data_IF_652252065798
#
_entry.id   IF_652252065798
#
_cell.length_a   1.000
_cell.length_b   1.000
_cell.length_c   1.000
_cell.angle_alpha   90.00
_cell.angle_beta   90.00
_cell.angle_gamma   90.00
#
_symmetry.space_group_name_H-M   'P 1'
#
loop_
_entity.id
_entity.type
_entity.pdbx_description
1 polymer ?
#
# COMPACT_ATOMS: atom_id res chain seq x y z
N UNK A 1 0.38 -23.49 7.83
CA UNK A 1 -0.28 -24.25 8.88
C UNK A 1 -0.13 -23.69 10.29
N UNK A 2 -1.56 -22.99 10.81
CA UNK A 2 -1.33 -22.13 12.19
C UNK A 2 -0.61 -23.38 13.15
N UNK A 3 0.21 -22.21 13.66
CA UNK A 3 0.92 -23.01 14.89
C UNK A 3 0.15 -23.14 15.79
N UNK A 4 0.09 -24.02 16.40
CA UNK A 4 -1.32 -25.40 17.49
C UNK A 4 -0.05 -24.72 19.09
N UNK A 5 0.83 -24.75 18.98
CA UNK A 5 1.77 -23.81 19.98
C UNK A 5 0.47 -22.72 20.43
N UNK A 6 0.91 -21.58 19.74
CA UNK A 6 0.33 -19.98 19.74
C UNK A 6 -1.20 -20.07 19.81
N UNK A 7 -1.43 -20.83 18.91
CA UNK A 7 -3.23 -20.89 19.51
C UNK A 7 -3.45 -21.66 20.76
N UNK A 8 -2.88 -22.76 22.00
CA UNK A 8 -3.33 -23.14 22.52
C UNK A 8 -2.66 -22.50 23.76
N UNK A 9 -1.44 -21.54 23.55
CA UNK A 9 -0.81 -20.49 24.31
C UNK A 9 -2.04 -18.78 24.74
N UNK A 10 -2.92 -19.02 23.48
CA UNK A 10 -4.21 -18.25 23.56
C UNK A 10 -5.22 -18.41 24.26
N UNK A 11 -5.31 -19.28 24.10
CA UNK A 11 -6.38 -19.92 24.42
C UNK A 11 -6.25 -21.77 24.06
N UNK A 12 -6.28 -22.51 25.33
CA UNK A 12 -6.21 -24.13 25.35
C UNK A 12 -7.50 -24.41 24.86
N UNK A 13 -8.34 -23.90 24.16
CA UNK A 13 -9.71 -24.31 23.90
C UNK A 13 -9.13 -23.96 22.48
N UNK A 14 -8.35 -23.16 21.63
CA UNK A 14 -8.40 -23.50 20.25
C UNK A 14 -7.34 -24.36 19.67
N UNK A 15 -6.98 -25.10 20.55
CA UNK A 15 -5.41 -25.83 20.16
C UNK A 15 -5.78 -27.27 19.25
N UNK A 16 -7.41 -27.65 18.75
CA UNK A 16 -8.05 -28.25 18.18
C UNK A 16 -8.42 -27.30 16.83
N UNK A 17 -8.71 -26.47 16.98
CA UNK A 17 -9.49 -25.92 16.32
C UNK A 17 -8.90 -25.51 14.73
N UNK A 18 -8.22 -25.78 14.66
CA UNK A 18 -7.90 -25.34 12.95
C UNK A 18 -7.90 -26.88 12.70
N UNK A 19 -7.78 -28.19 12.85
CA UNK A 19 -7.69 -29.45 12.74
C UNK A 19 -9.19 -29.76 12.24
N UNK A 20 -9.81 -29.11 13.36
CA UNK A 20 -11.66 -29.53 12.89
C UNK A 20 -11.79 -28.46 12.32
N UNK A 21 -11.40 -27.52 12.01
CA UNK A 21 -11.97 -26.50 10.77
C UNK A 21 -11.28 -26.48 9.46
N UNK A 22 -10.53 -26.60 8.97
CA UNK A 22 -9.64 -27.01 8.07
C UNK A 22 -9.37 -28.50 7.65
N UNK A 23 -10.57 -28.35 7.13
CA UNK A 23 -10.29 -30.30 6.45
C UNK A 23 -9.91 -30.54 5.10
N UNK A 24 -9.03 -29.91 4.40
CA UNK A 24 -9.14 -29.79 3.27
C UNK A 24 -7.51 -29.80 2.61
N UNK A 25 -6.91 -30.58 1.41
CA UNK A 25 -5.66 -30.71 1.14
C UNK A 25 -5.37 -28.77 1.01
N UNK A 26 -4.01 -28.58 1.26
CA UNK A 26 -3.39 -27.71 1.40
C UNK A 26 -2.65 -27.68 -0.29
N UNK A 27 -2.55 -26.83 -0.99
CA UNK A 27 -2.19 -26.54 -2.71
C UNK A 27 -1.57 -25.11 -2.67
N UNK A 28 -0.47 -25.46 -3.35
CA UNK A 28 -0.13 -23.52 -3.96
C UNK A 28 -0.81 -23.14 -4.63
N UNK A 29 -0.27 -21.87 -4.76
CA UNK A 29 -0.97 -20.68 -4.85
C UNK A 29 -0.92 -21.20 -6.78
N UNK A 30 -1.71 -20.65 -7.68
CA UNK A 30 -1.66 -21.01 -8.70
C UNK A 30 -1.58 -22.60 -9.47
N UNK A 31 -1.65 -23.58 -8.30
CA UNK A 31 -1.90 -24.65 -8.40
C UNK A 31 -3.32 -24.95 -8.52
N UNK A 32 -3.56 -26.31 -9.74
CA UNK A 32 -4.60 -26.62 -9.78
C UNK A 32 -5.27 -27.06 -9.67
N UNK A 33 -6.75 -26.44 -8.97
CA UNK A 33 -7.49 -26.62 -7.51
C UNK A 33 -8.74 -27.57 -7.91
N UNK A 34 -9.08 -27.47 -9.46
CA UNK A 34 -9.96 -28.52 -10.19
C UNK A 34 -10.55 -28.37 -11.45
N UNK A 35 -11.37 -28.35 -12.28
CA UNK A 35 -11.73 -27.85 -13.26
C UNK A 35 -13.02 -27.87 -13.66
N UNK A 36 -13.58 -26.47 -14.48
CA UNK A 36 -14.67 -26.28 -14.69
C UNK A 36 -16.13 -27.10 -14.86
N UNK A 37 -17.28 -28.11 -14.16
CA UNK A 37 -17.80 -28.22 -14.35
C UNK A 37 -18.86 -28.13 -15.17
N UNK A 38 -19.84 -29.30 -15.89
CA UNK A 38 -20.29 -29.09 -17.69
C UNK A 38 -21.36 -28.03 -17.13
N UNK A 39 -22.31 -28.26 -15.79
CA UNK A 39 -22.90 -27.24 -15.39
C UNK A 39 -22.51 -25.48 -15.35
N UNK A 40 -21.64 -25.52 -14.51
CA UNK A 40 -20.94 -24.08 -14.47
C UNK A 40 -20.26 -23.96 -15.89
N UNK A 41 -19.67 -24.38 -17.09
CA UNK A 41 -19.69 -23.64 -18.07
C UNK A 41 -20.54 -23.76 -19.07
N UNK A 42 -21.88 -23.88 -19.23
CA UNK A 42 -22.95 -23.88 -19.49
C UNK A 42 -23.96 -22.41 -19.13
N UNK A 43 -23.44 -22.18 -17.94
CA UNK A 43 -23.40 -21.07 -17.36
C UNK A 43 -23.16 -19.83 -17.47
N UNK A 44 -21.54 -19.82 -17.61
CA UNK A 44 -21.05 -19.23 -17.75
C UNK A 44 -20.71 -18.82 -19.41
N UNK A 45 -21.48 -19.62 -20.34
CA UNK A 45 -20.87 -19.82 -21.63
C UNK A 45 -19.53 -20.20 -22.25
N UNK A 46 -18.43 -20.74 -21.14
CA UNK A 46 -17.39 -21.36 -21.45
C UNK A 46 -16.90 -22.92 -21.56
N UNK A 47 -16.61 -23.36 -22.21
CA UNK A 47 -15.91 -24.82 -22.23
C UNK A 47 -15.69 -25.61 -21.05
N UNK A 48 -16.36 -26.70 -20.96
CA UNK A 48 -16.24 -27.33 -19.89
C UNK A 48 -14.70 -28.01 -19.73
N UNK A 49 -14.09 -28.35 -18.57
CA UNK A 49 -13.06 -28.47 -18.42
C UNK A 49 -11.63 -27.69 -18.31
N UNK A 50 -12.12 -26.32 -18.69
CA UNK A 50 -10.95 -25.18 -18.08
C UNK A 50 -10.50 -25.59 -16.37
N UNK A 51 -9.28 -25.27 -16.43
CA UNK A 51 -8.64 -25.02 -15.36
C UNK A 51 -9.06 -23.77 -14.37
N UNK A 52 -9.33 -24.74 -13.14
CA UNK A 52 -9.48 -23.54 -11.70
C UNK A 52 -8.50 -24.05 -11.05
N UNK A 53 -7.98 -22.65 -10.51
CA UNK A 53 -6.79 -22.77 -9.65
C UNK A 53 -7.21 -22.44 -8.14
N UNK A 54 -5.99 -22.38 -7.53
CA UNK A 54 -6.58 -22.31 -6.10
C UNK A 54 -6.84 -20.67 -5.89
N UNK A 55 -7.28 -20.32 -5.34
CA UNK A 55 -7.51 -18.71 -4.91
C UNK A 55 -6.21 -18.37 -4.36
N UNK A 56 -6.32 -17.11 -4.39
CA UNK A 56 -5.67 -16.03 -3.66
C UNK A 56 -6.02 -15.02 -3.05
N UNK A 57 -4.99 -13.83 -1.93
CA UNK A 57 -5.58 -13.02 -1.53
C UNK A 57 -5.32 -11.42 -2.41
N UNK A 58 -6.27 -10.97 -2.72
CA UNK A 58 -6.15 -9.99 -3.97
C UNK A 58 -5.20 -8.82 -3.97
N UNK A 59 -4.51 -8.60 -2.82
CA UNK A 59 -3.19 -7.76 -2.55
C UNK A 59 -2.16 -8.52 -3.22
N UNK A 60 -1.96 -9.96 -2.95
CA UNK A 60 -1.23 -10.79 -3.41
C UNK A 60 -1.13 -11.37 -4.75
N UNK A 61 -2.30 -11.65 -5.18
CA UNK A 61 -2.49 -11.95 -6.37
C UNK A 61 -1.98 -10.64 -8.04
N UNK A 62 -1.70 -9.87 -7.17
CA UNK A 62 -1.74 -8.90 -8.08
C UNK A 62 -0.11 -8.57 -8.56
N UNK A 63 0.71 -9.36 -7.73
CA UNK A 63 2.03 -9.32 -8.32
C UNK A 63 2.56 -9.41 -9.86
N UNK A 64 1.92 -10.89 -9.93
CA UNK A 64 1.93 -11.02 -11.81
C UNK A 64 1.39 -10.28 -12.61
N UNK A 65 0.35 -9.61 -12.36
CA UNK A 65 -0.60 -8.38 -13.45
C UNK A 65 0.67 -7.40 -13.27
N UNK A 66 1.28 -6.82 -12.28
CA UNK A 66 2.25 -5.75 -12.34
C UNK A 66 3.75 -5.96 -12.65
N UNK A 67 3.69 -7.29 -13.74
CA UNK A 67 5.48 -7.88 -13.83
C UNK A 67 6.27 -8.32 -12.55
N UNK A 68 5.69 -8.36 -11.31
CA UNK A 68 6.60 -9.36 -10.47
C UNK A 68 6.58 -10.70 -10.70
N UNK A 69 7.61 -11.16 -10.88
CA UNK A 69 8.13 -12.65 -10.65
C UNK A 69 8.61 -13.48 -9.95
N UNK A 70 9.56 -12.28 -9.35
CA UNK A 70 10.79 -12.61 -8.29
C UNK A 70 11.26 -11.30 -7.46
N UNK A 71 12.13 -11.76 -6.96
CA UNK A 71 12.92 -10.55 -5.87
C UNK A 71 13.57 -9.32 -6.46
N UNK A 72 12.75 -7.95 -5.80
CA UNK A 72 13.60 -6.35 -6.56
C UNK A 72 12.32 -5.78 -6.51
N UNK A 73 11.22 -6.10 -7.12
CA UNK A 73 10.14 -4.90 -7.38
C UNK A 73 9.51 -5.07 -6.44
N UNK A 74 8.67 -4.00 -5.77
CA UNK A 74 7.52 -3.83 -4.58
C UNK A 74 6.37 -3.63 -5.48
N UNK A 75 5.02 -4.53 -5.68
CA UNK A 75 4.14 -3.86 -5.90
C UNK A 75 3.40 -2.59 -5.01
N UNK A 76 2.84 -1.63 -4.58
CA UNK A 76 2.47 -0.54 -3.95
C UNK A 76 1.31 -0.24 -4.63
N UNK A 77 -0.16 -1.02 -3.97
CA UNK A 77 -1.45 -0.37 -4.19
C UNK A 77 -1.78 0.52 -3.32
N UNK A 78 -1.97 1.95 -4.45
CA UNK A 78 -2.09 3.51 -4.09
C UNK A 78 -3.82 3.33 -3.95
N UNK A 79 -4.13 3.45 -2.82
CA UNK A 79 -5.95 3.47 -2.69
C UNK A 79 -6.39 4.23 -1.22
N UNK A 80 -7.37 4.23 -1.28
CA UNK A 80 -7.94 4.85 0.54
C UNK A 80 -6.91 4.98 1.44
N UNK A 81 -6.26 3.41 1.81
CA UNK A 81 -5.08 2.90 2.27
C UNK A 81 -3.68 3.06 1.50
N UNK A 82 -2.56 2.18 1.45
CA UNK A 82 -1.42 1.77 0.78
C UNK A 82 -1.43 0.61 1.03
N UNK A 83 -1.03 -0.51 0.28
CA UNK A 83 -0.45 -1.97 0.58
C UNK A 83 1.13 -1.71 -0.18
N UNK A 84 2.37 -1.96 0.55
CA UNK A 84 3.45 -2.35 -0.31
C UNK A 84 3.56 -3.66 0.04
N UNK A 85 3.70 -5.02 -1.16
CA UNK A 85 3.44 -6.10 -0.66
C UNK A 85 5.11 -6.46 -1.80
N UNK A 86 5.48 -7.23 -1.14
CA UNK A 86 7.13 -8.00 -2.30
C UNK A 86 7.63 -9.39 -1.99
N UNK A 87 8.27 -9.87 -2.68
CA UNK A 87 8.67 -11.19 -2.84
C UNK A 87 10.02 -11.44 -2.34
N UNK A 88 10.66 -12.36 -1.78
CA UNK A 88 11.76 -12.33 -1.07
C UNK A 88 12.21 -13.85 -1.34
N UNK A 89 13.44 -14.44 -1.31
CA UNK A 89 13.92 -16.00 -1.35
C UNK A 89 14.26 -16.59 -0.02
N UNK A 90 14.29 -15.43 1.61
CA UNK A 90 14.52 -15.64 2.41
C UNK A 90 13.61 -14.58 3.47
N UNK A 91 13.37 -15.88 4.48
CA UNK A 91 12.75 -15.37 5.81
C UNK A 91 13.93 -14.36 6.74
N UNK A 92 13.73 -12.76 6.04
CA UNK A 92 14.72 -11.61 6.85
C UNK A 92 13.32 -11.22 8.14
N UNK A 93 13.24 -10.87 9.33
CA UNK A 93 12.65 -9.96 9.99
C UNK A 93 12.48 -8.89 9.83
N UNK A 94 11.69 -8.45 9.23
CA UNK A 94 11.15 -6.68 9.10
C UNK A 94 10.57 -6.07 9.64
N UNK A 95 11.22 -4.97 11.17
CA UNK A 95 10.31 -4.72 11.93
C UNK A 95 9.48 -3.36 11.46
N UNK A 96 8.03 -3.73 12.11
CA UNK A 96 6.81 -3.24 11.55
C UNK A 96 6.19 -3.78 10.47
N UNK A 97 6.44 -4.50 10.10
CA UNK A 97 5.81 -5.56 8.50
C UNK A 97 4.41 -6.17 9.05
N UNK A 98 3.40 -5.85 8.28
CA UNK A 98 2.69 -6.61 9.00
C UNK A 98 2.42 -8.24 8.78
N UNK A 99 3.02 -8.43 8.20
CA UNK A 99 3.26 -10.27 7.69
C UNK A 99 4.46 -10.45 6.84
N UNK A 100 4.87 -11.42 7.32
CA UNK A 100 5.87 -11.87 6.87
C UNK A 100 5.70 -13.76 5.75
N UNK A 101 5.22 -14.33 5.29
CA UNK A 101 4.87 -15.66 5.33
C UNK A 101 5.62 -16.12 3.72
N UNK A 102 5.90 -17.79 3.90
CA UNK A 102 6.17 -18.20 2.92
C UNK A 102 5.07 -18.95 1.83
N UNK A 103 5.15 -18.79 0.85
CA UNK A 103 3.98 -19.37 -0.32
C UNK A 103 2.89 -17.86 -0.11
N UNK A 104 3.42 -16.82 0.42
CA UNK A 104 1.52 -15.91 0.42
C UNK A 104 1.57 -15.16 -0.87
N UNK A 105 2.96 -14.93 -1.74
CA UNK A 105 2.85 -14.36 -3.14
C UNK A 105 3.27 -15.26 -4.07
N UNK A 106 4.26 -15.50 -4.26
CA UNK A 106 4.78 -17.09 -5.32
C UNK A 106 5.04 -17.99 -4.65
N UNK A 107 4.99 -19.05 -5.36
CA UNK A 107 5.94 -20.58 -4.63
C UNK A 107 7.18 -20.31 -4.71
N UNK A 108 7.80 -20.65 -3.33
CA UNK A 108 8.57 -20.94 -2.87
C UNK A 108 9.44 -19.75 -2.36
N UNK A 109 8.75 -18.42 -2.32
CA UNK A 109 8.89 -17.20 -1.68
C UNK A 109 8.19 -16.85 -0.68
N UNK A 110 9.03 -15.90 0.28
CA UNK A 110 8.28 -15.13 1.18
C UNK A 110 7.54 -14.01 0.62
N UNK A 111 6.40 -14.10 1.45
CA UNK A 111 5.87 -12.80 0.52
C UNK A 111 5.17 -11.66 2.17
N UNK A 112 5.92 -10.62 1.58
CA UNK A 112 6.29 -9.41 2.70
C UNK A 112 5.05 -8.64 2.35
N UNK A 113 4.01 -7.65 3.60
CA UNK A 113 2.97 -7.06 3.33
C UNK A 113 3.31 -5.84 4.10
N UNK A 114 3.42 -4.18 3.81
CA UNK A 114 3.90 -3.50 4.67
C UNK A 114 2.54 -2.37 4.08
N UNK A 115 1.77 -1.69 5.01
CA UNK A 115 1.51 -0.73 4.48
C UNK A 115 1.13 0.54 5.21
N UNK A 116 0.70 2.09 4.74
CA UNK A 116 -0.16 3.16 5.38
C UNK A 116 -1.27 2.92 6.22
N UNK A 117 -1.95 2.90 6.76
CA UNK A 117 -3.01 3.15 6.95
C UNK A 117 -4.25 4.54 6.62
N UNK A 118 -3.52 5.15 6.43
CA UNK A 118 -4.35 6.34 5.35
C UNK A 118 -3.59 6.71 3.77
N UNK A 119 -3.59 7.04 2.75
CA UNK A 119 -3.04 7.07 2.04
C UNK A 119 -4.07 8.20 1.14
N UNK A 120 -4.57 7.57 0.28
CA UNK A 120 -5.51 8.36 -0.71
C UNK A 120 -6.82 9.56 0.45
N UNK A 121 -7.18 8.51 1.73
CA UNK A 121 -7.81 9.59 2.27
C UNK A 121 -7.49 10.34 2.91
N UNK A 122 -6.42 10.56 2.99
CA UNK A 122 -5.65 12.02 4.09
C UNK A 122 -5.76 12.99 2.97
N UNK A 123 -5.36 13.13 1.72
CA UNK A 123 -5.70 13.81 0.50
C UNK A 123 -7.23 14.31 0.72
N UNK A 124 -7.92 13.53 0.30
CA UNK A 124 -9.40 13.23 0.10
C UNK A 124 -10.24 13.97 1.01
N UNK A 125 -9.74 13.27 2.67
CA UNK A 125 -10.11 14.33 3.95
C UNK A 125 -9.57 16.01 3.64
N UNK A 126 -8.70 16.25 3.61
CA UNK A 126 -8.37 17.71 2.65
C UNK A 126 -9.24 18.28 2.19
N UNK A 127 -9.20 17.59 0.88
CA UNK A 127 -10.30 18.41 0.26
C UNK A 127 -11.73 18.53 0.78
N UNK A 128 -11.67 17.88 1.42
CA UNK A 128 -13.91 17.31 1.33
C UNK A 128 -13.55 18.40 2.75
N UNK A 129 -12.62 18.63 3.93
CA UNK A 129 -13.02 19.11 5.27
C UNK A 129 -12.20 20.35 5.47
N UNK A 130 -11.23 20.62 4.65
CA UNK A 130 -9.84 21.74 4.64
C UNK A 130 -9.96 22.92 3.73
N UNK A 131 -10.11 22.00 2.61
CA UNK A 131 -9.94 22.72 0.93
C UNK A 131 -10.67 24.60 1.41
N UNK A 132 -10.41 25.85 1.38
CA UNK A 132 -10.77 26.88 1.05
C UNK A 132 -11.77 26.99 0.06
N UNK A 133 -12.92 27.56 -0.08
CA UNK A 133 -13.58 28.07 -0.65
C UNK A 133 -13.15 28.60 -2.17
N UNK A 134 -12.06 29.20 -1.91
CA UNK A 134 -11.34 29.96 -3.16
C UNK A 134 -10.95 28.78 -4.40
N UNK A 135 -10.19 27.91 -3.95
CA UNK A 135 -9.70 26.70 -4.00
C UNK A 135 -10.81 25.84 -5.22
N UNK A 136 -11.82 25.60 -4.53
CA UNK A 136 -13.19 25.09 -5.01
C UNK A 136 -14.07 25.69 -5.73
N UNK A 137 -13.81 27.14 -5.78
CA UNK A 137 -14.46 27.94 -6.76
C UNK A 137 -13.55 28.08 -7.94
N UNK A 138 -12.09 27.67 -7.72
CA UNK A 138 -11.28 27.89 -8.90
C UNK A 138 -11.37 26.87 -9.63
N UNK A 139 -11.07 25.31 -8.83
CA UNK A 139 -11.75 23.97 -9.73
C UNK A 139 -12.79 24.13 -10.55
N UNK A 140 -13.96 24.68 -9.68
CA UNK A 140 -15.37 24.86 -10.83
C UNK A 140 -15.44 25.16 -12.05
N UNK A 141 -14.99 26.99 -11.86
CA UNK A 141 -14.55 27.78 -13.14
C UNK A 141 -13.47 27.06 -14.35
N UNK A 142 -12.38 26.11 -13.70
CA UNK A 142 -11.75 25.55 -14.40
C UNK A 142 -11.85 24.09 -14.86
N UNK A 143 -13.04 23.93 -14.49
CA UNK A 143 -13.78 22.51 -14.87
C UNK A 143 -13.23 20.75 -14.18
N UNK A 144 -12.22 21.06 -13.40
CA UNK A 144 -11.46 20.39 -13.12
C UNK A 144 -11.64 19.87 -11.41
N UNK A 145 -11.08 18.64 -10.81
CA UNK A 145 -11.04 18.68 -9.47
C UNK A 145 -10.59 19.35 -8.57
N UNK A 146 -10.91 19.83 -7.63
CA UNK A 146 -10.72 20.31 -6.40
C UNK A 146 -8.79 19.90 -5.96
N UNK A 147 -8.34 18.54 -6.06
CA UNK A 147 -7.36 17.66 -6.00
C UNK A 147 -6.44 18.29 -7.13
N UNK A 148 -7.06 18.43 -8.09
CA UNK A 148 -6.44 18.62 -9.92
C UNK A 148 -5.83 19.88 -9.59
N UNK A 149 -7.01 21.24 -9.44
CA UNK A 149 -6.48 22.40 -8.61
C UNK A 149 -5.45 22.48 -7.47
N UNK A 150 -5.38 21.94 -6.77
CA UNK A 150 -4.43 22.17 -5.83
C UNK A 150 -3.19 21.39 -6.24
N UNK A 151 -3.08 20.26 -6.85
CA UNK A 151 -1.78 19.43 -7.57
C UNK A 151 -1.57 20.51 -8.18
N UNK A 152 -1.97 21.22 -9.33
CA UNK A 152 -1.49 22.23 -10.19
C UNK A 152 -0.27 23.50 -9.57
N UNK A 153 -1.51 23.66 -8.13
CA UNK A 153 -0.89 25.17 -7.36
C UNK A 153 0.50 24.69 -6.42
N UNK A 154 0.38 23.19 -6.41
CA UNK A 154 1.61 22.24 -5.12
C UNK A 154 2.59 21.70 -6.54
N UNK A 155 2.21 22.03 -7.44
CA UNK A 155 3.52 21.91 -8.65
C UNK A 155 4.61 23.08 -8.85
N UNK A 156 3.81 24.06 -8.32
CA UNK A 156 4.81 25.26 -8.87
C UNK A 156 5.54 25.53 -7.07
N UNK A 157 5.79 25.12 -5.94
CA UNK A 157 6.47 24.97 -5.13
C UNK A 157 8.06 24.09 -5.22
N UNK A 158 8.80 24.43 -4.65
CA UNK A 158 10.25 23.52 -4.55
C UNK A 158 9.76 22.93 -3.49
N UNK A 159 10.78 21.43 -3.68
CA UNK A 159 11.14 20.96 -2.11
C UNK A 159 11.56 21.77 -0.60
N UNK A 160 10.47 21.90 0.29
CA UNK A 160 11.59 22.23 1.79
C UNK A 160 10.57 24.15 1.50
N UNK A 161 10.05 24.11 0.71
CA UNK A 161 9.31 25.42 0.43
C UNK A 161 8.55 26.24 1.22
N UNK A 162 7.69 25.34 1.35
CA UNK A 162 6.61 25.73 2.49
C UNK A 162 7.08 25.76 4.39
N UNK A 163 8.36 24.81 4.15
CA UNK A 163 8.94 25.00 5.88
C UNK A 163 7.95 23.77 6.69
N UNK A 164 6.85 22.55 5.80
CA UNK A 164 5.90 22.55 6.79
C UNK A 164 6.08 20.85 6.44
N UNK A 165 6.21 20.09 7.84
CA UNK A 165 6.32 18.94 7.68
C UNK A 165 5.48 18.03 8.32
N UNK A 166 4.94 16.72 7.61
CA UNK A 166 3.47 16.02 7.87
C UNK A 166 3.90 14.82 8.42
N UNK A 167 3.45 14.50 9.76
CA UNK A 167 3.54 12.85 9.68
C UNK A 167 2.17 12.17 9.37
N UNK A 168 2.07 11.11 8.35
CA UNK A 168 1.00 10.54 8.10
C UNK A 168 -0.29 10.13 9.00
N UNK A 169 0.02 9.91 9.87
CA UNK A 169 -0.82 9.05 10.96
C UNK A 169 -2.03 9.06 10.98
N UNK A 170 -3.09 9.80 10.17
CA UNK A 170 -4.50 9.86 10.22
C UNK A 170 -5.19 8.67 10.72
N UNK A 171 -5.14 7.99 10.40
CA UNK A 171 -5.75 6.62 11.16
C UNK A 171 -4.69 5.69 11.87
N UNK A 172 -3.35 6.30 11.97
CA UNK A 172 -2.34 5.37 13.20
C UNK A 172 -1.32 5.05 12.17
N UNK A 173 -0.38 4.56 12.70
CA UNK A 173 1.10 4.06 11.93
C UNK A 173 1.04 2.27 11.78
N UNK A 174 0.23 1.64 10.45
CA UNK A 174 0.50 0.42 10.30
C UNK A 174 2.06 -0.01 10.36
N UNK A 175 2.72 0.34 9.47
CA UNK A 175 4.12 -0.15 8.93
C UNK A 175 5.40 1.20 9.55
N UNK A 176 5.99 0.05 9.66
CA UNK A 176 7.35 0.41 11.12
C UNK A 176 7.00 0.43 12.65
N UNK A 177 6.06 0.99 12.93
CA UNK A 177 5.50 1.59 14.34
C UNK A 177 4.34 0.51 14.78
N UNK A 178 3.42 -0.17 14.15
CA UNK A 178 2.69 -0.92 14.49
C UNK A 178 1.64 -0.04 15.20
N UNK A 179 1.47 0.89 15.00
CA UNK A 179 0.66 1.76 16.49
C UNK A 179 -0.10 2.61 15.93
N UNK A 180 -1.70 2.17 16.19
CA UNK A 180 -2.77 2.63 15.93
C UNK A 180 -3.60 3.89 16.59
N UNK A 181 -2.72 3.66 17.78
CA UNK A 181 -2.68 4.99 18.79
C UNK A 181 -2.24 6.61 18.53
N UNK A 182 -1.10 6.28 17.16
CA UNK A 182 -0.67 7.32 16.75
C UNK A 182 -1.90 8.17 15.78
N UNK A 183 -1.58 9.32 15.90
CA UNK A 183 -1.97 10.00 14.93
C UNK A 183 -1.70 11.61 13.95
N UNK A 184 -2.61 11.84 13.20
CA UNK A 184 -1.71 12.54 11.98
C UNK A 184 -1.19 13.97 13.00
N UNK A 185 -0.05 14.53 11.99
CA UNK A 185 0.44 15.92 12.46
C UNK A 185 1.18 16.69 11.46
N UNK A 186 0.84 18.03 11.29
CA UNK A 186 1.32 19.17 10.60
C UNK A 186 1.92 20.11 11.21
N UNK A 187 3.47 20.01 11.03
CA UNK A 187 4.60 21.38 11.90
C UNK A 187 5.05 22.47 10.66
N UNK A 188 5.11 23.61 11.42
CA UNK A 188 5.97 24.79 10.55
C UNK A 188 4.38 25.93 9.91
N UNK A 189 3.08 25.46 10.30
CA UNK A 189 2.47 26.51 9.91
C UNK A 189 2.51 27.93 10.41
N UNK A 190 1.94 28.75 9.58
CA UNK A 190 2.38 30.19 10.15
C UNK A 190 0.48 30.85 9.40
N UNK A 191 0.64 32.02 9.64
CA UNK A 191 -0.45 33.26 8.89
C UNK A 191 -0.28 32.89 7.41
N UNK A 192 1.16 32.63 6.81
CA UNK A 192 1.07 32.99 5.93
C UNK A 192 0.79 31.49 4.99
N UNK A 193 1.02 30.71 5.15
CA UNK A 193 0.81 29.42 4.93
C UNK A 193 -0.59 29.13 3.50
N UNK A 194 -0.13 28.26 2.84
CA UNK A 194 -1.86 28.44 1.77
C UNK A 194 -1.85 27.11 1.85
N UNK A 195 -2.93 26.99 1.12
CA UNK A 195 -3.92 25.48 1.32
C UNK A 195 -3.02 24.73 -0.02
N UNK A 196 -2.02 24.99 -0.88
CA UNK A 196 -1.68 24.12 -2.10
C UNK A 196 -0.21 23.66 -1.46
N UNK A 197 0.23 24.39 -0.38
CA UNK A 197 1.67 24.29 1.04
C UNK A 197 1.11 23.31 1.58
N UNK A 198 0.40 22.97 2.46
CA UNK A 198 -0.49 21.90 3.03
C UNK A 198 -0.86 20.87 2.48
N UNK A 199 -1.53 20.82 1.24
CA UNK A 199 -1.81 19.61 0.36
C UNK A 199 -0.04 19.08 0.01
N UNK A 200 0.61 19.63 -0.36
CA UNK A 200 2.06 19.37 -1.13
C UNK A 200 2.61 18.47 0.50
N UNK A 201 3.00 19.02 1.69
CA UNK A 201 2.80 18.78 2.42
C UNK A 201 2.59 17.44 3.16
N UNK A 202 1.07 17.32 2.79
CA UNK A 202 0.61 15.73 2.98
C UNK A 202 0.66 14.95 1.76
N UNK A 203 0.78 15.10 0.83
CA UNK A 203 1.98 14.02 0.22
C UNK A 203 3.18 13.94 0.20
N UNK A 204 4.02 14.98 0.72
CA UNK A 204 5.40 14.71 1.20
C UNK A 204 5.45 13.70 2.35
N UNK A 205 4.51 13.80 3.13
CA UNK A 205 4.16 12.71 4.39
C UNK A 205 3.76 11.51 4.12
N UNK A 206 2.99 11.26 3.22
CA UNK A 206 2.77 10.20 2.73
C UNK A 206 4.37 9.47 1.77
N UNK A 207 4.99 10.08 1.12
CA UNK A 207 6.02 9.78 0.71
C UNK A 207 7.03 9.85 1.78
N UNK A 208 7.32 10.18 2.77
CA UNK A 208 8.26 9.84 3.80
C UNK A 208 7.85 8.84 4.25
N UNK A 209 6.58 8.58 4.81
CA UNK A 209 5.96 7.06 5.68
C UNK A 209 6.74 5.92 5.02
N UNK A 210 6.23 6.08 3.60
CA UNK A 210 6.68 4.82 2.36
C UNK A 210 8.18 4.79 2.20
N UNK A 211 8.91 5.88 2.35
CA UNK A 211 10.43 5.90 2.50
C UNK A 211 10.77 5.00 3.66
N UNK A 212 10.15 5.26 5.34
CA UNK A 212 10.40 4.59 6.61
C UNK A 212 10.33 3.36 6.11
N UNK A 213 9.06 2.82 5.57
CA UNK A 213 8.85 1.19 5.12
C UNK A 213 10.04 0.76 4.51
N UNK A 214 10.63 1.23 3.29
CA UNK A 214 11.47 0.47 2.21
C UNK A 214 12.69 0.60 3.05
N UNK A 215 13.22 1.74 3.56
CA UNK A 215 14.24 1.91 4.72
C UNK A 215 14.08 0.84 5.66
N UNK A 216 13.38 0.14 6.30
CA UNK A 216 13.49 -0.73 7.38
C UNK A 216 13.16 -1.58 6.60
N UNK A 217 12.61 -2.64 5.30
CA UNK A 217 13.03 -3.27 4.53
C UNK A 217 14.69 -3.56 3.94
N UNK A 218 15.46 -2.56 3.48
CA UNK A 218 16.42 -2.39 3.17
C UNK A 218 17.09 -3.00 4.54
N UNK A 219 17.18 -2.29 5.63
CA UNK A 219 18.00 -2.38 6.74
C UNK A 219 18.00 -3.67 7.27
N UNK A 220 16.93 -4.42 6.87
CA UNK A 220 16.57 -5.90 7.22
C UNK A 220 17.40 -7.02 6.44
N UNK A 221 17.59 -6.45 4.99
CA UNK A 221 18.44 -7.49 4.09
C UNK A 221 17.45 -6.85 3.17
N UNK A 222 16.10 -6.98 3.03
CA UNK A 222 15.64 -7.19 1.73
C UNK A 222 15.39 -6.16 0.73
N UNK A 223 15.55 -5.96 -0.37
CA UNK A 223 16.19 -4.78 -1.43
C UNK A 223 14.92 -4.52 -2.22
N UNK A 224 14.62 -3.38 -2.18
CA UNK A 224 13.55 -2.64 -3.07
C UNK A 224 13.90 -1.91 -4.11
N UNK A 225 14.29 -2.65 -5.71
CA UNK A 225 14.80 -1.70 -6.76
C UNK A 225 13.21 -0.78 -7.06
N UNK A 226 12.58 -1.05 -7.18
CA UNK A 226 11.72 -0.62 -7.96
C UNK A 226 10.22 -0.72 -7.15
N UNK A 227 8.93 0.61 -7.27
CA UNK A 227 7.71 0.24 -6.98
C UNK A 227 6.94 0.12 -8.33
N UNK A 228 5.92 -1.17 -8.61
CA UNK A 228 4.91 -0.98 -9.82
C UNK A 228 3.79 -0.58 -8.81
N UNK A 229 2.79 0.43 -9.46
CA UNK A 229 2.20 1.26 -8.87
C UNK A 229 0.61 1.00 -9.45
N UNK A 230 -0.12 0.13 -8.22
CA UNK A 230 -1.53 0.44 -8.79
C UNK A 230 -2.53 1.04 -7.72
N UNK A 231 -4.05 1.32 -8.46
CA UNK A 231 -4.91 1.91 -7.59
C UNK A 231 -4.84 3.34 -8.43
N UNK A 232 -5.84 3.89 -8.11
CA UNK A 232 -7.00 5.19 -8.56
C UNK A 232 -6.27 6.27 -8.61
N UNK A 233 -5.43 6.79 -7.53
CA UNK A 233 -4.05 7.96 -7.12
C UNK A 233 -3.04 7.94 -8.42
N UNK A 234 -2.66 6.17 -8.48
CA UNK A 234 -1.62 6.44 -9.52
C UNK A 234 -1.97 7.47 -10.86
N UNK A 235 -2.92 7.32 -11.43
CA UNK A 235 -3.32 7.55 -12.80
C UNK A 235 -3.71 9.24 -12.52
N UNK A 236 -4.46 9.23 -11.06
CA UNK A 236 -5.30 10.66 -11.57
C UNK A 236 -4.27 11.79 -10.89
N UNK A 237 -3.08 11.42 -10.34
CA UNK A 237 -2.64 12.56 -9.70
C UNK A 237 -0.51 12.38 -10.00
N UNK A 238 -0.28 12.90 -11.02
CA UNK A 238 1.01 12.94 -11.47
C UNK A 238 2.00 13.43 -10.68
N UNK A 239 1.77 14.48 -10.15
CA UNK A 239 2.68 15.21 -9.18
C UNK A 239 3.17 14.23 -7.89
N UNK A 240 2.04 13.75 -7.36
CA UNK A 240 2.14 12.59 -5.68
C UNK A 240 3.22 11.64 -6.46
N UNK A 241 3.01 11.03 -7.75
CA UNK A 241 3.93 9.96 -8.33
C UNK A 241 5.05 10.75 -8.81
N UNK A 242 5.27 11.53 -8.98
CA UNK A 242 6.71 12.62 -9.57
C UNK A 242 7.65 12.18 -7.39
N UNK A 243 6.59 13.27 -6.57
CA UNK A 243 7.26 13.76 -5.59
C UNK A 243 7.17 11.81 -5.10
N UNK A 244 6.54 11.05 -5.23
CA UNK A 244 6.86 10.06 -3.99
C UNK A 244 8.11 9.28 -5.12
N UNK A 245 8.58 8.91 -6.09
CA UNK A 245 9.58 8.69 -6.71
C UNK A 245 10.94 9.66 -6.04
N UNK A 246 10.87 10.88 -6.07
CA UNK A 246 11.60 11.97 -5.60
C UNK A 246 12.11 11.44 -4.50
N UNK A 247 11.23 10.88 -3.26
CA UNK A 247 11.31 11.13 -1.75
C UNK A 247 11.85 10.14 -1.62
N UNK A 248 11.59 8.54 -2.61
CA UNK A 248 11.78 7.41 -2.06
C UNK A 248 12.92 7.29 -2.87
N UNK A 249 13.49 7.80 -4.03
CA UNK A 249 15.05 7.75 -4.49
C UNK A 249 14.79 6.20 -5.53
N UNK A 250 13.62 5.85 -6.07
CA UNK A 250 13.17 4.78 -6.64
C UNK A 250 12.18 5.37 -7.70
N UNK A 251 12.89 4.26 -9.39
CA UNK A 251 11.73 4.94 -10.40
C UNK A 251 9.98 3.81 -9.72
N UNK A 252 9.24 4.76 -10.30
CA UNK A 252 7.76 3.71 -10.26
C UNK A 252 7.32 3.49 -11.88
N UNK A 253 6.76 2.10 -11.68
CA UNK A 253 5.75 2.06 -12.98
C UNK A 253 4.58 2.27 -12.53
N UNK A 254 3.65 2.40 -13.23
CA UNK A 254 2.38 2.92 -13.23
C UNK A 254 1.70 1.65 -13.94
N UNK A 255 0.21 0.79 -13.31
CA UNK A 255 -0.20 0.05 -13.82
C UNK A 255 -1.16 0.48 -15.23
N UNK A 256 -2.15 -0.16 -15.81
CA UNK A 256 -3.33 0.12 -16.83
C UNK A 256 -4.56 0.29 -15.44
N UNK A 257 -5.70 1.08 -15.61
CA UNK A 257 -6.59 1.43 -14.70
C UNK A 257 -7.77 -0.24 -15.01
N UNK A 258 -6.70 -1.57 -15.15
CA UNK A 258 -7.47 -2.65 -14.92
C UNK A 258 -7.30 -3.46 -13.80
N UNK A 259 -8.58 -4.30 -12.84
CA UNK A 259 -8.34 -4.66 -11.65
C UNK A 259 -7.12 -5.45 -11.53
N UNK A 260 -5.68 -5.01 -11.04
CA UNK A 260 -4.86 -5.84 -10.93
C UNK A 260 -4.63 -7.64 -10.14
N UNK A 261 -5.58 -7.49 -8.93
CA UNK A 261 -6.20 -9.10 -8.39
C UNK A 261 -6.22 -9.91 -9.51
N UNK A 262 -7.43 -9.50 -10.90
CA UNK A 262 -7.93 -10.94 -11.53
C UNK A 262 -6.84 -10.94 -12.64
N UNK A 263 -6.05 -9.75 -12.94
CA UNK A 263 -5.35 -10.44 -14.03
C UNK A 263 -4.23 -11.21 -13.41
N UNK A 264 -3.66 -10.89 -12.23
CA UNK A 264 -2.68 -11.96 -11.57
C UNK A 264 -2.99 -13.36 -11.29
N UNK A 265 -4.54 -13.38 -11.36
CA UNK A 265 -5.33 -14.58 -11.27
C UNK A 265 -5.32 -14.71 -12.24
N UNK A 266 -5.70 -14.49 -13.58
CA UNK A 266 -5.44 -14.85 -14.90
C UNK A 266 -4.06 -15.73 -15.28
N UNK A 267 -3.46 -14.53 -14.99
CA UNK A 267 -1.59 -15.39 -15.74
C UNK A 267 -1.53 -16.44 -14.65
N UNK A 268 -1.77 -16.19 -13.23
CA UNK A 268 -1.27 -18.08 -12.46
C UNK A 268 -2.49 -19.09 -12.90
N UNK A 269 -3.45 -18.60 -13.72
CA UNK A 269 -4.31 -20.05 -14.41
C UNK A 269 -3.63 -20.33 -15.96
N UNK A 270 -3.34 -19.23 -16.42
CA UNK A 270 -2.68 -19.82 -17.70
C UNK A 270 -1.19 -20.13 -17.48
N UNK A 271 -0.85 -20.14 -16.21
CA UNK A 271 0.37 -21.06 -16.40
C UNK A 271 -0.03 -22.64 -15.67
N UNK A 272 -1.21 -22.56 -14.91
CA UNK A 272 -1.50 -23.90 -14.33
C UNK A 272 -1.75 -24.56 -15.81
N UNK A 273 -2.74 -23.86 -16.69
CA UNK A 273 -3.27 -24.89 -17.80
C UNK A 273 -2.09 -25.22 -18.83
N UNK A 274 -0.77 -24.14 -18.90
CA UNK A 274 0.24 -24.72 -19.61
C UNK A 274 -0.24 -24.37 -21.06
N UNK A 275 1.04 -24.42 -21.98
CA UNK A 275 1.36 -24.36 -23.31
C UNK A 275 0.30 -25.53 -24.22
N UNK A 276 0.28 -26.65 -23.97
CA UNK A 276 -0.57 -27.23 -24.66
C UNK A 276 -2.36 -27.15 -24.72
N UNK A 277 -2.66 -26.31 -23.36
CA UNK A 277 -4.17 -25.56 -23.92
C UNK A 277 -3.90 -24.32 -23.76
N UNK A 278 -2.84 -23.93 -24.58
CA UNK A 278 -2.91 -22.28 -24.77
C UNK A 278 -2.67 -21.25 -23.72
N UNK A 279 -1.96 -21.70 -22.55
CA UNK A 279 -1.36 -20.73 -21.92
C UNK A 279 0.53 -20.93 -21.92
N UNK A 280 0.83 -20.91 -20.31
CA UNK A 280 2.25 -20.89 -20.50
C UNK A 280 3.12 -21.68 -19.81
N UNK A 281 4.12 -21.95 -19.83
CA UNK A 281 5.25 -22.57 -19.17
C UNK A 281 5.50 -22.67 -18.03
N UNK A 282 5.92 -21.14 -18.18
CA UNK A 282 6.77 -20.08 -17.48
C UNK A 282 5.98 -18.98 -17.22
N UNK A 283 5.96 -18.61 -15.51
CA UNK A 283 5.86 -17.12 -15.18
C UNK A 283 6.21 -15.78 -15.55
N UNK A 284 7.14 -16.02 -16.05
CA UNK A 284 7.82 -15.02 -16.47
C UNK A 284 7.08 -14.44 -17.90
N UNK A 285 7.23 -15.35 -18.90
CA UNK A 285 6.76 -15.40 -20.05
C UNK A 285 5.39 -14.85 -20.00
N UNK A 286 4.33 -15.70 -18.76
CA UNK A 286 3.17 -15.19 -18.95
C UNK A 286 2.94 -13.72 -18.53
N UNK A 287 3.68 -13.27 -17.28
CA UNK A 287 3.48 -11.80 -16.97
C UNK A 287 4.28 -10.83 -18.16
N UNK A 288 5.14 -10.96 -18.56
CA UNK A 288 5.91 -10.00 -19.80
C UNK A 288 4.42 -9.72 -20.62
N UNK A 289 3.87 -10.96 -21.29
CA UNK A 289 2.64 -11.06 -21.95
C UNK A 289 1.40 -10.17 -21.93
N UNK A 290 0.65 -10.64 -20.54
CA UNK A 290 -0.31 -10.53 -19.53
C UNK A 290 -0.36 -9.69 -18.83
N UNK A 291 0.90 -8.97 -18.43
CA UNK A 291 0.53 -7.80 -17.49
C UNK A 291 -0.03 -6.76 -17.58
N UNK A 292 -0.12 -5.89 -16.85
CA UNK A 292 -1.42 -4.84 -16.58
C UNK A 292 -0.17 -3.44 -16.48
N UNK A 293 0.72 -3.12 -16.57
CA UNK A 293 1.66 -2.31 -16.86
C UNK A 293 1.35 -1.55 -17.90
N UNK A 294 1.56 -0.04 -17.83
CA UNK A 294 1.25 0.96 -18.76
C UNK A 294 3.13 1.44 -19.12
N UNK A 295 3.06 2.43 -20.08
CA UNK A 295 4.25 2.96 -20.32
C UNK A 295 4.52 4.16 -19.35
N UNK A 296 3.88 4.63 -18.56
CA UNK A 296 4.07 5.32 -17.68
C UNK A 296 4.48 5.27 -16.79
N UNK A 297 5.62 6.20 -16.60
CA UNK A 297 6.92 5.59 -15.65
C UNK A 297 7.48 6.79 -14.96
N UNK A 298 7.53 7.52 -13.55
CA UNK A 298 8.20 8.59 -12.98
C UNK A 298 9.99 7.95 -12.60
N UNK A 299 10.82 8.74 -13.10
CA UNK A 299 11.88 8.55 -12.47
C UNK A 299 12.59 9.42 -11.18
N UNK A 300 13.26 9.42 -10.33
CA UNK A 300 13.29 10.09 -9.29
C UNK A 300 14.06 11.16 -10.29
N UNK A 301 14.52 12.28 -10.01
CA UNK A 301 14.76 13.84 -10.28
C UNK A 301 16.12 13.89 -9.11
N UNK A 302 17.38 13.63 -9.58
CA UNK A 302 18.61 13.77 -8.59
C UNK A 302 18.90 15.20 -8.09
N UNK A 303 18.74 15.83 -9.07
CA UNK A 303 18.47 17.46 -8.50
C UNK A 303 17.83 17.88 -7.12
N UNK A 304 16.72 17.16 -6.75
CA UNK A 304 15.87 17.54 -5.45
C UNK A 304 16.22 16.24 -4.49
N UNK A 305 17.32 15.49 -4.64
CA UNK A 305 17.51 14.10 -3.59
C UNK A 305 18.16 14.78 -2.53
N UNK A 306 19.23 15.65 -1.93
CA UNK A 306 19.50 16.49 -1.17
C UNK A 306 18.36 17.27 0.10
N UNK A 307 17.71 17.80 -1.07
CA UNK A 307 16.52 18.65 -0.50
C UNK A 307 15.20 17.35 0.07
N UNK A 308 14.99 16.29 -0.38
CA UNK A 308 14.26 15.33 0.10
C UNK A 308 14.80 14.62 1.42
N UNK A 309 16.20 14.51 1.13
CA UNK A 309 17.13 13.41 1.84
C UNK A 309 17.36 14.60 3.71
N UNK A 310 17.44 15.87 3.15
CA UNK A 310 17.17 16.93 4.77
C UNK A 310 16.00 16.92 5.14
N UNK A 311 14.49 16.82 4.60
CA UNK A 311 13.37 16.95 5.07
C UNK A 311 13.32 15.25 5.12
N UNK A 312 13.69 14.17 5.17
CA UNK A 312 13.49 12.92 5.40
C UNK A 312 14.21 13.38 7.06
N UNK A 313 15.37 13.65 7.00
CA UNK A 313 16.16 13.72 8.40
C UNK A 313 14.53 13.97 9.40
N UNK A 314 14.26 15.17 9.29
CA UNK A 314 13.49 15.90 10.14
C UNK A 314 11.93 15.32 9.98
N UNK A 315 11.70 14.43 9.01
CA UNK A 315 10.36 13.64 9.61
C UNK A 315 10.82 12.50 10.44
N UNK A 316 12.20 11.61 9.86
CA UNK A 316 12.15 10.60 10.95
C UNK A 316 12.46 10.95 12.39
N UNK A 317 13.48 12.46 12.59
CA UNK A 317 12.97 12.46 13.98
C UNK A 317 12.19 13.16 14.74
N UNK A 318 10.89 13.33 13.99
CA UNK A 318 9.57 13.46 14.57
C UNK A 318 8.71 12.10 14.92
N UNK A 319 9.04 11.32 13.87
CA UNK A 319 8.60 9.51 13.70
C UNK A 319 9.12 8.55 15.18
N UNK A 320 10.23 9.16 14.87
CA UNK A 320 11.17 8.71 16.36
C UNK A 320 10.18 9.28 17.89
N UNK A 321 10.33 10.07 17.59
CA UNK A 321 10.41 11.51 19.21
C UNK A 321 9.01 10.80 19.67
N UNK A 322 8.05 11.09 18.36
CA UNK A 322 6.29 10.93 18.89
C UNK A 322 6.15 9.16 18.94
N UNK A 323 6.98 8.84 18.07
CA UNK A 323 6.63 6.58 17.69
C UNK A 323 7.26 5.76 18.33
N UNK A 324 8.53 6.39 18.94
CA UNK A 324 8.89 5.52 19.43
C UNK A 324 9.37 5.43 21.39
N UNK A 325 8.16 6.44 21.88
CA UNK A 325 7.84 6.16 23.46
C UNK A 325 9.04 7.26 23.62
N UNK A 326 9.60 8.75 23.19
CA UNK A 326 10.05 9.56 23.95
C UNK A 326 8.50 10.78 24.27
N UNK A 327 7.77 10.85 23.83
CA UNK A 327 6.64 11.47 23.91
C UNK A 327 5.12 10.56 23.31
N UNK A 328 4.48 10.49 24.40
CA UNK A 328 3.16 9.99 24.06
C UNK A 328 2.43 10.78 24.09
N UNK A 329 2.07 12.28 23.58
CA UNK A 329 1.02 12.56 23.79
C UNK A 329 -0.17 12.79 22.82
N UNK A 330 0.58 12.24 22.26
CA UNK A 330 -1.00 12.05 21.26
C UNK A 330 -1.75 10.73 21.36
N UNK A 331 -1.24 9.98 22.24
CA UNK A 331 -1.63 8.58 22.73
C UNK A 331 -2.67 9.13 23.83
N UNK A 332 -2.31 10.27 25.19
CA UNK A 332 -2.74 10.76 26.51
C UNK A 332 -3.85 11.57 25.42
N UNK A 333 -3.42 12.68 24.47
CA UNK A 333 -4.95 13.48 24.21
C UNK A 333 -6.12 12.31 23.12
N UNK A 334 -5.89 11.03 22.71
CA UNK A 334 -6.64 10.54 22.48
C UNK A 334 -7.36 9.33 24.02
N UNK A 335 -6.88 9.10 24.72
CA UNK A 335 -7.20 8.87 26.00
C UNK A 335 -8.39 9.77 26.33
N UNK A 336 -7.76 11.00 26.88
CA UNK A 336 -8.08 11.91 26.59
C UNK A 336 -9.73 12.27 26.30
N UNK A 337 -10.32 12.41 24.86
CA UNK A 337 -11.13 12.52 23.84
C UNK A 337 -11.88 11.28 24.54
N UNK A 338 -11.35 9.93 24.65
CA UNK A 338 -12.62 8.74 24.97
C UNK A 338 -13.44 9.32 26.17
N UNK A 339 -11.98 9.48 27.54
CA UNK A 339 -12.86 9.77 28.34
C UNK A 339 -14.18 10.95 28.59
N UNK A 340 -14.09 11.91 28.35
CA UNK A 340 -14.75 12.90 27.65
C UNK A 340 -16.10 12.38 26.93
N UNK A 341 -15.89 11.36 25.82
CA UNK A 341 -17.12 11.11 25.41
C UNK A 341 -17.50 10.45 26.52
N UNK A 342 -17.17 9.40 26.96
CA UNK A 342 -17.88 8.81 27.83
C UNK A 342 -18.78 9.20 29.04
N UNK A 343 -17.84 10.21 29.88
CA UNK A 343 -18.73 10.90 30.11
C UNK A 343 -19.97 11.77 30.03
N UNK A 344 -19.81 12.45 28.66
CA UNK A 344 -21.05 12.97 27.98
C UNK A 344 -22.06 11.88 27.06
N UNK A 345 -22.07 10.97 26.71
CA UNK A 345 -23.23 9.60 26.99
C UNK A 345 -23.52 9.39 28.54
N UNK A 346 -22.77 9.28 29.11
CA UNK A 346 -23.16 8.85 30.30
C UNK A 346 -24.38 9.78 31.19
N UNK A 347 -24.16 10.73 30.53
CA UNK A 347 -25.36 11.99 31.24
C UNK A 347 -26.13 12.43 29.91
N UNK A 348 -26.51 11.52 28.99
CA UNK A 348 -27.71 11.42 28.09
C UNK A 348 -28.51 10.41 28.59
N UNK A 349 -28.11 9.26 29.31
CA UNK A 349 -28.71 8.24 29.43
C UNK A 349 -29.27 7.98 30.89
#
# INVERSE_FOLDING_TARGET
MGYPPLLRYADPRLAGMIGAKVRGKLIDIGAVSGYLTARQAAWLGLPAGIVVTAPHPDAMASLPALGITGPGPAALAAGTSSAMILCYSQFLPVEGTTSITLDNTLPGLYGYASGQAAFGDLLGWFVSRCAPEEVLRAAQDAHISAHEELSRRAALLHPGESGLICLDWWNGNRSCLADMRLSGMLLGMTLQTRPEEIYRALMEGLGFGLRCIIDAHERAGVPIRALHVSGGISYKNPLFMQLLSNIIQRPLYISKPLPTPAVGMAILSACAAGTQKGGYDQLDEAAARMSCLSDIRYQPDPAQADAYDTLYREYAALHDYFGRGANDVMKRLRDLSAAVKEQAYAKHE
#
